data_IF_331969449247
#
_entry.id   IF_331969449247
#
_cell.length_a   1.000
_cell.length_b   1.000
_cell.length_c   1.000
_cell.angle_alpha   90.00
_cell.angle_beta   90.00
_cell.angle_gamma   90.00
#
_symmetry.space_group_name_H-M   'P 1'
#
loop_
_entity.id
_entity.type
_entity.pdbx_description
1 polymer ?
#
# COMPACT_ATOMS: atom_id res chain seq x y z
N UNK A 1 7.46 5.91 -19.67
CA UNK A 1 6.51 5.48 -19.08
C UNK A 1 6.75 4.85 -17.67
N UNK A 2 6.40 5.19 -16.35
CA UNK A 2 6.38 4.25 -15.65
C UNK A 2 5.68 2.89 -15.05
N UNK A 3 6.84 1.65 -15.05
CA UNK A 3 6.23 0.10 -15.90
C UNK A 3 5.37 0.04 -14.49
N UNK A 4 5.54 0.80 -13.66
CA UNK A 4 4.05 0.38 -12.15
C UNK A 4 2.79 1.46 -12.52
N UNK A 5 3.05 1.98 -13.53
CA UNK A 5 1.77 2.98 -14.34
C UNK A 5 1.03 2.64 -14.88
N UNK A 6 1.99 1.61 -15.64
CA UNK A 6 1.66 0.66 -17.18
C UNK A 6 0.68 -0.52 -16.59
N UNK A 7 0.95 -1.26 -15.88
CA UNK A 7 0.79 -2.42 -15.21
C UNK A 7 -0.71 -1.87 -14.24
N UNK A 8 -0.81 -0.91 -13.24
CA UNK A 8 -2.13 -0.43 -12.75
C UNK A 8 -3.31 0.32 -13.90
N UNK A 9 -2.82 0.41 -14.63
CA UNK A 9 -3.86 1.04 -16.07
C UNK A 9 -3.92 -0.17 -16.63
N UNK A 10 -3.37 -1.20 -16.72
CA UNK A 10 -4.04 -2.34 -17.59
C UNK A 10 -4.50 -3.16 -16.74
N UNK A 11 -4.72 -3.08 -15.04
CA UNK A 11 -5.44 -4.11 -14.33
C UNK A 11 -4.57 -4.23 -13.74
N UNK A 12 -3.30 -4.83 -13.39
CA UNK A 12 -2.32 -5.67 -13.19
C UNK A 12 -1.43 -5.74 -12.59
N UNK A 13 -0.70 -6.44 -11.00
CA UNK A 13 0.37 -6.20 -10.44
C UNK A 13 1.06 -7.28 -10.08
N UNK A 14 2.70 -7.02 -10.51
CA UNK A 14 3.54 -8.24 -10.00
C UNK A 14 3.26 -8.76 -8.99
N UNK A 15 3.36 -10.38 -8.66
CA UNK A 15 3.41 -11.20 -7.47
C UNK A 15 3.90 -11.16 -6.75
N UNK A 16 4.29 -10.09 -5.89
CA UNK A 16 5.21 -9.97 -4.54
C UNK A 16 4.84 -9.33 -3.42
N UNK A 17 4.83 -9.87 -1.97
CA UNK A 17 4.93 -9.06 -1.10
C UNK A 17 5.91 -7.62 -1.12
N UNK A 18 5.34 -6.44 -1.77
CA UNK A 18 6.17 -5.03 -1.67
C UNK A 18 5.15 -4.33 -1.77
N UNK A 19 6.16 -2.79 -1.72
CA UNK A 19 5.09 -1.84 -1.66
C UNK A 19 5.99 -1.41 -3.01
N UNK A 20 5.78 -0.36 -3.58
CA UNK A 20 5.99 0.70 -4.97
C UNK A 20 5.71 1.56 -4.88
N UNK A 21 7.03 2.29 -4.74
CA UNK A 21 6.72 3.33 -5.03
C UNK A 21 7.01 4.47 -6.23
N UNK A 22 5.96 4.83 -6.72
CA UNK A 22 6.32 5.40 -8.52
C UNK A 22 6.66 6.76 -8.21
N UNK A 23 6.40 7.54 -7.29
CA UNK A 23 7.00 8.86 -7.09
C UNK A 23 8.84 8.58 -6.83
N UNK A 24 8.88 7.96 -5.97
CA UNK A 24 10.44 7.31 -6.31
C UNK A 24 11.24 6.85 -7.44
N UNK A 25 10.43 5.79 -7.66
CA UNK A 25 10.76 4.74 -8.78
C UNK A 25 11.55 3.55 -7.85
N UNK A 26 10.74 3.41 -6.66
CA UNK A 26 11.52 2.44 -5.65
C UNK A 26 10.34 1.19 -5.22
N UNK A 27 10.99 -0.15 -5.46
CA UNK A 27 10.17 -0.91 -4.63
C UNK A 27 10.86 -2.08 -3.69
N UNK A 28 10.08 -1.80 -2.48
CA UNK A 28 10.68 -2.67 -1.36
C UNK A 28 9.90 -4.13 -1.38
N UNK A 29 10.53 -5.19 -0.84
CA UNK A 29 10.01 -6.39 -0.45
C UNK A 29 9.63 -5.98 0.97
N UNK A 30 8.37 -6.38 1.77
CA UNK A 30 7.73 -6.24 2.69
C UNK A 30 7.33 -7.76 3.22
N UNK A 31 6.96 -7.55 4.33
CA UNK A 31 6.36 -8.43 5.40
C UNK A 31 5.47 -8.06 6.52
N UNK A 32 4.11 -8.82 6.57
CA UNK A 32 2.97 -8.53 7.45
C UNK A 32 3.76 -8.78 9.09
N UNK A 33 4.26 -7.54 9.60
CA UNK A 33 4.69 -7.58 11.28
C UNK A 33 3.26 -7.31 12.52
N UNK A 34 2.88 -7.94 12.71
CA UNK A 34 2.05 -6.94 13.52
C UNK A 34 2.84 -6.33 14.64
N UNK A 35 4.19 -6.63 15.02
CA UNK A 35 5.22 -6.09 15.93
C UNK A 35 5.67 -4.45 15.62
N UNK A 36 5.74 -4.32 14.03
CA UNK A 36 6.37 -3.19 13.31
C UNK A 36 5.67 -2.30 13.85
N UNK A 37 5.66 -1.35 13.34
CA UNK A 37 5.07 -0.11 13.08
C UNK A 37 4.22 0.10 11.71
N UNK A 38 2.67 -0.16 11.93
CA UNK A 38 2.29 -0.24 10.71
C UNK A 38 1.76 -1.32 9.98
N UNK A 39 2.12 -2.42 10.98
CA UNK A 39 1.99 -3.70 10.89
C UNK A 39 3.07 -3.98 9.68
N UNK A 40 3.86 -3.04 9.13
CA UNK A 40 4.64 -3.83 8.12
C UNK A 40 5.88 -3.90 8.72
N UNK A 41 6.70 -4.83 7.88
CA UNK A 41 8.49 -4.64 7.81
C UNK A 41 9.25 -4.70 6.64
N UNK A 42 9.75 -3.49 6.61
CA UNK A 42 10.65 -3.14 4.66
C UNK A 42 11.55 -4.13 5.26
N UNK A 43 12.07 -4.66 3.76
CA UNK A 43 13.39 -5.56 3.37
C UNK A 43 14.17 -4.45 2.48
N UNK A 44 14.58 -5.01 1.50
CA UNK A 44 15.24 -4.60 0.33
C UNK A 44 14.94 -4.31 -0.39
N UNK A 45 15.28 -3.08 -1.12
CA UNK A 45 14.76 -2.60 -2.06
C UNK A 45 15.14 -3.39 -3.16
N UNK A 46 14.66 -3.90 -4.61
CA UNK A 46 14.58 -4.24 -5.86
C UNK A 46 14.13 -3.94 -6.69
N UNK A 47 14.55 -4.37 -8.49
CA UNK A 47 14.01 -3.23 -9.71
C UNK A 47 13.18 -4.50 -9.87
N UNK A 48 11.66 -4.02 -9.75
CA UNK A 48 11.06 -4.45 -10.18
C UNK A 48 10.78 -4.57 -11.93
N UNK A 49 11.11 -3.83 -12.70
CA UNK A 49 11.18 -3.91 -14.20
C UNK A 49 12.67 -5.14 -14.10
N UNK A 50 13.72 -5.34 -13.63
CA UNK A 50 14.34 -6.62 -13.91
C UNK A 50 13.55 -7.79 -13.59
N UNK A 51 12.87 -7.75 -12.55
CA UNK A 51 12.20 -9.14 -11.70
C UNK A 51 10.96 -9.60 -13.02
N UNK A 52 10.28 -8.34 -13.12
CA UNK A 52 9.05 -8.51 -14.25
C UNK A 52 9.70 -9.25 -15.84
N UNK A 53 11.12 -8.58 -15.96
CA UNK A 53 11.60 -9.04 -17.44
C UNK A 53 12.20 -11.25 -17.02
N UNK A 54 12.50 -10.87 -15.65
CA UNK A 54 13.10 -12.59 -15.50
C UNK A 54 11.95 -13.46 -15.41
N UNK A 55 11.15 -12.97 -15.23
CA UNK A 55 9.29 -13.70 -14.66
C UNK A 55 8.07 -13.07 -15.62
N UNK A 56 7.95 -13.30 -16.54
CA UNK A 56 6.89 -12.22 -17.30
C UNK A 56 5.60 -13.08 -17.10
N UNK A 57 5.28 -13.78 -15.94
CA UNK A 57 4.22 -14.96 -16.02
C UNK A 57 3.75 -14.48 -14.54
N UNK A 58 4.56 -13.79 -13.21
CA UNK A 58 4.12 -13.50 -12.26
C UNK A 58 3.51 -12.44 -12.08
N UNK A 59 2.31 -12.23 -12.67
CA UNK A 59 1.40 -11.44 -12.19
C UNK A 59 0.01 -11.76 -12.29
N UNK A 60 -0.68 -10.63 -11.61
CA UNK A 60 -1.89 -10.85 -11.01
C UNK A 60 -2.47 -10.21 -11.56
N UNK A 61 -3.98 -10.26 -12.28
CA UNK A 61 -4.65 -9.03 -12.49
C UNK A 61 -5.47 -8.80 -11.08
N UNK A 62 -6.35 -7.73 -11.06
CA UNK A 62 -6.47 -6.72 -10.00
C UNK A 62 -8.11 -6.29 -9.53
N UNK A 63 -8.62 -6.66 -9.20
CA UNK A 63 -10.05 -6.02 -9.11
C UNK A 63 -10.31 -4.87 -7.53
N UNK A 64 -10.71 -3.96 -7.89
CA UNK A 64 -10.73 -2.56 -7.00
C UNK A 64 -12.16 -2.85 -6.29
N UNK A 65 -12.21 -3.26 -5.19
CA UNK A 65 -13.44 -3.19 -4.45
C UNK A 65 -13.59 -2.32 -3.53
N UNK A 66 -12.61 -1.23 -3.57
CA UNK A 66 -13.10 -0.52 -3.04
C UNK A 66 -12.41 0.77 -2.86
N UNK A 67 -12.63 2.24 -2.40
CA UNK A 67 -12.73 3.31 -2.76
C UNK A 67 -12.38 4.41 -1.42
N UNK A 68 -11.75 5.13 -1.32
CA UNK A 68 -11.60 6.15 -0.44
C UNK A 68 -11.35 7.56 -1.09
N UNK A 69 -12.33 8.77 -1.35
CA UNK A 69 -11.26 10.05 -1.80
C UNK A 69 -10.93 10.57 -0.65
N UNK A 70 -9.42 11.31 -1.29
CA UNK A 70 -8.67 11.87 -0.28
C UNK A 70 -8.91 13.59 -0.66
N UNK A 71 -8.35 14.41 0.43
CA UNK A 71 -9.17 15.98 0.09
C UNK A 71 -8.20 17.05 -0.93
N UNK A 72 -6.88 16.19 -1.00
CA UNK A 72 -6.42 16.19 -2.53
C UNK A 72 -6.63 16.02 -3.57
N UNK A 73 -8.21 15.13 -3.41
CA UNK A 73 -8.37 14.82 -5.33
C UNK A 73 -7.61 13.94 -5.77
N UNK A 74 -7.24 13.00 -4.93
CA UNK A 74 -6.45 11.16 -4.80
C UNK A 74 -7.60 10.78 -4.27
N UNK A 75 -7.56 9.55 -4.17
CA UNK A 75 -7.92 8.79 -3.90
C UNK A 75 -7.12 7.21 -3.36
N UNK A 76 -7.38 6.89 -2.03
CA UNK A 76 -7.13 5.14 -1.16
C UNK A 76 -7.79 4.35 -1.94
N UNK A 77 -7.59 3.14 -2.82
CA UNK A 77 -8.06 2.14 -3.49
C UNK A 77 -7.87 1.00 -2.73
N UNK A 78 -8.43 -0.16 -2.61
CA UNK A 78 -8.03 -1.42 -2.49
C UNK A 78 -8.63 -2.55 -3.11
N UNK A 79 -8.61 -3.81 -2.86
CA UNK A 79 -9.27 -5.05 -3.45
C UNK A 79 -8.25 -6.34 -3.39
N UNK A 80 -8.71 -7.41 -4.08
CA UNK A 80 -8.18 -8.36 -4.58
C UNK A 80 -6.91 -8.67 -5.49
N UNK A 81 -6.26 -9.97 -5.60
CA UNK A 81 -5.57 -10.27 -7.07
C UNK A 81 -6.27 -11.37 -7.31
N UNK A 82 -6.26 -12.10 -8.26
CA UNK A 82 -7.18 -12.73 -9.01
C UNK A 82 -6.46 -14.41 -8.22
N UNK A 83 -6.12 -14.69 -7.83
CA UNK A 83 -5.74 -16.19 -6.94
C UNK A 83 -6.49 -15.96 -5.99
N UNK A 84 -6.86 -15.62 -4.96
CA UNK A 84 -7.93 -15.16 -4.13
C UNK A 84 -7.41 -15.09 -2.59
N UNK A 85 -6.31 -15.86 -2.75
CA UNK A 85 -4.78 -14.90 -1.30
C UNK A 85 -4.44 -13.93 -1.82
N UNK A 86 -4.54 -12.69 -2.56
CA UNK A 86 -3.67 -11.50 -2.64
C UNK A 86 -4.64 -10.48 -2.43
N UNK A 87 -4.07 -9.48 -1.58
CA UNK A 87 -4.67 -8.26 -1.32
C UNK A 87 -3.97 -7.13 -1.87
N UNK A 88 -4.35 -6.11 -2.39
CA UNK A 88 -3.99 -4.91 -2.53
C UNK A 88 -4.03 -3.75 -1.93
N UNK A 89 -3.26 -2.55 -1.29
CA UNK A 89 -4.31 -1.08 -1.28
C UNK A 89 -2.90 -0.19 -2.45
N UNK A 90 -3.60 0.88 -2.69
CA UNK A 90 -2.92 2.02 -3.48
C UNK A 90 -3.34 3.33 -2.98
N UNK A 91 -2.30 4.12 -3.28
CA UNK A 91 -2.74 5.46 -3.11
C UNK A 91 -2.79 6.20 -4.82
N UNK A 92 -3.65 6.52 -5.63
CA UNK A 92 -3.87 7.53 -6.56
C UNK A 92 -3.81 8.63 -6.38
N UNK A 93 -3.53 9.20 -7.45
CA UNK A 93 -3.20 10.34 -7.84
C UNK A 93 -4.82 11.19 -8.47
N UNK A 94 -5.09 12.53 -8.43
CA UNK A 94 -6.57 13.06 -8.89
C UNK A 94 -6.75 12.61 -10.38
N UNK A 95 -5.41 11.88 -11.37
CA UNK A 95 -5.69 11.34 -12.61
C UNK A 95 -5.63 10.06 -12.53
N UNK A 96 -5.70 9.22 -11.57
CA UNK A 96 -6.14 7.87 -11.40
C UNK A 96 -4.64 7.13 -11.23
N UNK A 97 -4.06 8.01 -11.54
CA UNK A 97 -2.29 7.32 -11.50
C UNK A 97 -2.12 6.77 -9.99
N UNK A 98 -0.95 5.77 -9.85
CA UNK A 98 -0.82 5.47 -8.68
C UNK A 98 0.42 6.11 -8.16
N UNK A 99 0.29 6.73 -6.56
CA UNK A 99 1.06 7.15 -6.36
C UNK A 99 2.26 6.04 -5.28
N UNK A 100 1.70 5.15 -5.35
CA UNK A 100 2.31 3.84 -4.48
C UNK A 100 1.49 2.96 -4.49
N UNK A 101 1.48 1.74 -4.36
CA UNK A 101 0.69 0.67 -4.53
C UNK A 101 1.68 -0.45 -3.09
N UNK A 102 0.77 -1.19 -2.86
CA UNK A 102 1.42 -2.41 -1.64
C UNK A 102 0.49 -3.53 -1.89
N UNK A 103 1.35 -4.42 -2.52
CA UNK A 103 0.10 -5.79 -2.93
C UNK A 103 0.90 -6.97 -1.59
N UNK A 104 0.11 -7.66 -1.23
CA UNK A 104 0.89 -8.94 -0.25
C UNK A 104 -0.08 -10.34 -0.89
N UNK A 105 0.76 -11.53 -0.84
CA UNK A 105 0.52 -12.49 -1.94
C UNK A 105 -0.30 -12.95 -0.87
N UNK A 106 -0.32 -13.21 0.23
CA UNK A 106 -1.11 -13.62 1.33
C UNK A 106 -1.72 -12.90 2.53
N UNK A 107 -2.35 -11.90 2.22
CA UNK A 107 -3.27 -11.41 3.13
C UNK A 107 -4.64 -11.34 3.14
N UNK A 108 -5.38 -12.17 2.14
CA UNK A 108 -6.68 -12.62 1.53
C UNK A 108 -6.99 -10.95 0.77
N UNK A 109 -8.21 -10.87 0.23
CA UNK A 109 -8.72 -9.33 -0.07
C UNK A 109 -8.59 -8.27 1.19
N UNK A 110 -8.41 -7.40 0.74
CA UNK A 110 -8.66 -5.67 1.53
C UNK A 110 -10.36 -5.97 1.66
N UNK A 111 -10.97 -5.33 2.17
CA UNK A 111 -12.00 -5.14 2.25
C UNK A 111 -12.80 -3.70 3.39
N UNK A 112 -12.32 -3.32 4.14
CA UNK A 112 -12.07 -2.15 4.96
C UNK A 112 -10.86 -1.46 4.88
N UNK A 113 -10.94 -0.06 4.90
CA UNK A 113 -10.37 1.13 5.17
C UNK A 113 -10.88 2.25 6.09
N UNK A 114 -9.76 2.14 7.41
CA UNK A 114 -10.24 3.37 8.50
C UNK A 114 -9.03 4.49 8.35
N UNK A 115 -9.41 5.85 7.69
CA UNK A 115 -8.97 7.12 7.80
C UNK A 115 -8.63 7.88 8.81
N UNK A 116 -7.34 8.25 9.52
CA UNK A 116 -7.38 9.03 10.53
C UNK A 116 -6.44 9.85 10.14
N UNK A 117 -6.50 11.34 9.82
CA UNK A 117 -5.60 12.07 9.89
C UNK A 117 -4.79 11.88 8.31
N UNK A 118 -3.06 11.42 8.57
CA UNK A 118 -2.48 10.80 7.22
C UNK A 118 -2.26 9.64 6.90
N UNK A 119 -3.30 9.23 7.65
CA UNK A 119 -2.33 7.50 8.44
C UNK A 119 -3.99 6.62 7.35
N UNK A 120 -3.60 5.35 6.71
CA UNK A 120 -4.75 5.05 6.51
C UNK A 120 -4.46 3.50 7.10
N UNK A 121 -5.49 2.77 7.71
CA UNK A 121 -5.47 1.46 8.38
C UNK A 121 -6.69 0.60 7.05
N UNK A 122 -5.57 -0.83 6.55
CA UNK A 122 -6.54 -1.05 6.03
C UNK A 122 -6.34 -2.79 6.56
N UNK A 123 -7.98 -3.11 6.15
CA UNK A 123 -8.69 -4.79 6.84
C UNK A 123 -8.25 -5.44 5.70
N UNK A 124 -7.36 -6.98 5.81
CA UNK A 124 -8.33 -7.91 5.11
C UNK A 124 -9.15 -8.81 5.31
N UNK A 125 -9.89 -9.26 4.84
CA UNK A 125 -11.02 -10.58 5.87
C UNK A 125 -10.54 -11.38 6.22
N UNK A 126 -8.91 -11.84 6.35
CA UNK A 126 -8.27 -13.10 7.42
C UNK A 126 -7.60 -12.04 8.36
N UNK A 127 -8.17 -10.54 8.56
CA UNK A 127 -7.66 -9.51 10.03
C UNK A 127 -6.54 -9.45 9.61
N UNK A 128 -5.28 -9.43 8.49
CA UNK A 128 -4.53 -8.67 7.98
C UNK A 128 -4.40 -7.45 8.34
N UNK A 129 -4.09 -6.23 9.25
CA UNK A 129 -3.86 -5.27 9.56
C UNK A 129 -2.56 -4.62 8.75
N UNK A 130 -2.64 -3.54 8.17
CA UNK A 130 -1.63 -2.92 7.18
C UNK A 130 -1.87 -0.96 7.68
N UNK A 131 -1.09 -0.40 7.91
CA UNK A 131 -1.21 1.15 7.72
C UNK A 131 -0.09 1.67 7.17
N UNK A 132 -0.03 1.77 5.55
CA UNK A 132 1.11 2.55 5.12
C UNK A 132 0.72 4.38 5.10
N UNK A 133 1.55 4.58 5.17
CA UNK A 133 1.25 6.02 5.41
C UNK A 133 0.98 6.79 3.87
N UNK A 134 0.32 7.92 4.38
CA UNK A 134 -0.47 7.95 2.86
C UNK A 134 0.23 8.99 1.79
N UNK A 135 0.84 9.87 2.12
CA UNK A 135 1.91 10.41 1.75
C UNK A 135 3.44 10.09 1.88
N UNK A 136 3.52 8.84 3.05
CA UNK A 136 4.92 8.84 3.31
C UNK A 136 4.91 6.90 3.55
N UNK A 137 4.56 6.36 2.34
CA UNK A 137 4.33 4.52 2.27
C UNK A 137 5.33 3.82 3.15
N UNK A 138 6.50 4.42 3.12
CA UNK A 138 8.11 3.75 3.10
C UNK A 138 8.61 4.63 4.57
N UNK A 139 8.03 4.85 5.21
CA UNK A 139 8.47 5.73 6.99
C UNK A 139 6.88 5.33 7.24
N UNK A 140 7.57 4.77 8.82
CA UNK A 140 6.33 4.78 9.62
C UNK A 140 5.99 6.32 9.83
N UNK A 141 4.44 6.30 10.19
CA UNK A 141 4.16 7.46 10.77
C UNK A 141 5.00 7.93 11.94
N UNK A 142 4.97 9.02 12.39
CA UNK A 142 5.10 9.25 13.44
C UNK A 142 4.59 8.13 14.27
N UNK A 143 5.01 7.70 15.33
CA UNK A 143 3.96 6.89 16.36
C UNK A 143 2.75 7.31 16.85
N UNK A 144 1.68 7.00 17.31
CA UNK A 144 0.55 7.34 17.67
C UNK A 144 0.90 8.18 18.88
N UNK A 145 0.39 9.82 19.03
CA UNK A 145 0.69 10.11 19.94
C UNK A 145 0.31 9.61 21.26
N UNK A 146 0.66 9.38 22.13
CA UNK A 146 0.12 8.38 23.29
C UNK A 146 -0.94 9.87 23.71
N UNK A 147 -2.30 9.27 24.78
CA UNK A 147 -2.92 10.46 25.32
C UNK A 147 -1.79 11.51 26.10
N UNK A 148 -0.80 10.94 26.46
CA UNK A 148 -0.17 12.19 27.18
C UNK A 148 0.51 12.82 26.57
N UNK A 149 0.93 12.91 25.32
CA UNK A 149 1.43 13.83 24.78
C UNK A 149 0.66 14.97 24.10
N UNK A 150 -0.41 14.89 24.22
CA UNK A 150 -1.78 15.48 23.60
C UNK A 150 -1.72 16.91 24.51
N UNK A 151 -1.33 16.31 26.21
CA UNK A 151 -1.49 17.36 27.25
C UNK A 151 -0.78 18.39 26.91
N UNK A 152 0.81 17.97 26.48
CA UNK A 152 1.87 19.16 26.73
C UNK A 152 1.57 20.18 25.72
N UNK A 153 1.00 20.13 24.56
CA UNK A 153 1.25 21.17 23.26
C UNK A 153 -0.09 22.04 23.58
N UNK A 154 -1.03 21.92 24.39
CA UNK A 154 -1.83 22.80 24.43
C UNK A 154 -1.70 23.88 25.85
N UNK A 155 -0.33 24.15 25.88
CA UNK A 155 -0.20 24.63 26.92
C UNK A 155 1.20 25.28 27.24
N UNK A 156 0.98 26.63 26.20
CA UNK A 156 2.04 27.48 25.89
C UNK A 156 1.41 28.35 25.01
#
# INVERSE_FOLDING_TARGET
MNRMVGMWREGRLFIRDALHSVSTGTSFAVAVDPGAPGGLRFGDTFDLDAEAVADPERFTSIDVTGSHPLPDGGALRWGEGSHGSEGFAARVASDGDPVWILHLEESNPFVRVFVTGDEATFESSSGVRVTPGIDAPGLPGPPPMTADDRRHRAGE
#
